data_IF_356691818150
#
_entry.id   IF_356691818150
#
_cell.length_a   1.000
_cell.length_b   1.000
_cell.length_c   1.000
_cell.angle_alpha   90.00
_cell.angle_beta   90.00
_cell.angle_gamma   90.00
#
_symmetry.space_group_name_H-M   'P 1'
#
loop_
_entity.id
_entity.type
_entity.pdbx_description
1 polymer ?
#
# COMPACT_ATOMS: atom_id res chain seq x y z
N UNK A 1 12.65 -15.80 -13.83
CA UNK A 1 12.64 -14.87 -14.27
C UNK A 1 11.43 -13.90 -12.89
N UNK A 2 11.99 -12.92 -12.97
CA UNK A 2 11.47 -12.07 -11.97
C UNK A 2 10.33 -11.61 -12.66
N UNK A 3 9.51 -10.87 -11.25
CA UNK A 3 7.95 -10.32 -11.67
C UNK A 3 7.80 -9.51 -13.45
N UNK A 4 6.31 -9.89 -13.93
CA UNK A 4 6.29 -9.51 -14.76
C UNK A 4 6.43 -7.86 -14.44
N UNK A 5 6.05 -6.98 -15.37
CA UNK A 5 6.06 -5.40 -15.69
C UNK A 5 4.60 -5.41 -14.99
N UNK A 6 3.37 -6.02 -14.80
CA UNK A 6 2.25 -6.26 -14.49
C UNK A 6 2.32 -5.75 -13.30
N UNK A 7 3.46 -5.93 -12.11
CA UNK A 7 3.70 -5.82 -11.14
C UNK A 7 3.32 -4.28 -10.32
N UNK A 8 3.63 -3.17 -12.05
CA UNK A 8 3.77 -2.07 -11.61
C UNK A 8 2.36 -1.34 -11.81
N UNK A 9 1.12 -2.53 -12.22
CA UNK A 9 -0.26 -2.03 -12.34
C UNK A 9 -0.66 -1.14 -11.14
N UNK A 10 -1.20 0.02 -10.87
CA UNK A 10 -2.08 0.90 -10.61
C UNK A 10 -3.25 -0.51 -10.09
N UNK A 11 -3.54 -0.05 -8.63
CA UNK A 11 -5.08 -0.65 -8.31
C UNK A 11 -5.61 0.62 -7.35
N UNK A 12 -6.54 0.55 -7.15
CA UNK A 12 -7.53 1.32 -6.55
C UNK A 12 -8.92 0.58 -6.00
N UNK A 13 -8.55 0.63 -4.23
CA UNK A 13 -9.92 0.02 -3.17
C UNK A 13 -10.16 0.82 -2.54
N UNK A 14 -11.75 0.41 -1.97
CA UNK A 14 -12.33 1.47 -1.30
C UNK A 14 -13.34 1.44 -1.46
N UNK A 15 -14.63 2.06 -1.44
CA UNK A 15 -14.17 3.75 -0.09
C UNK A 15 -14.23 2.50 1.18
N UNK A 16 -12.82 3.36 1.94
CA UNK A 16 -12.74 2.52 3.36
C UNK A 16 -13.66 3.86 4.01
N UNK A 17 -14.13 3.55 5.13
CA UNK A 17 -14.67 4.88 6.33
C UNK A 17 -14.13 4.27 7.60
N UNK A 18 -14.02 5.51 8.37
CA UNK A 18 -13.10 5.33 9.67
C UNK A 18 -11.66 5.28 9.24
N UNK A 19 -11.02 4.41 10.77
CA UNK A 19 -9.95 4.33 10.65
C UNK A 19 -9.25 2.95 10.95
N UNK A 20 -10.09 2.06 10.58
CA UNK A 20 -9.91 0.47 10.03
C UNK A 20 -9.39 -0.29 11.22
N UNK A 21 -8.45 -1.63 10.69
CA UNK A 21 -7.93 -1.42 9.55
C UNK A 21 -8.81 -1.64 8.81
N UNK A 22 -8.02 -1.82 7.55
CA UNK A 22 -8.42 -1.38 6.17
C UNK A 22 -7.72 -2.15 5.32
N UNK A 23 -8.18 -3.71 5.24
CA UNK A 23 -7.34 -4.40 3.98
C UNK A 23 -7.44 -4.25 2.86
N UNK A 24 -5.92 -4.57 2.76
CA UNK A 24 -6.17 -4.18 1.09
C UNK A 24 -4.93 -5.64 0.13
N UNK A 25 -5.99 -6.77 -0.63
CA UNK A 25 -5.32 -7.27 -1.27
C UNK A 25 -4.46 -6.97 -2.36
N UNK A 26 -3.06 -6.84 -2.56
CA UNK A 26 -2.56 -6.44 -3.95
C UNK A 26 -2.31 -6.96 -5.26
N UNK A 27 -2.46 -7.90 -4.86
CA UNK A 27 -2.51 -9.47 -6.06
C UNK A 27 -0.92 -9.68 -6.09
N UNK A 28 0.42 -9.09 -5.47
CA UNK A 28 1.19 -9.08 -5.94
C UNK A 28 2.32 -10.43 -5.09
N UNK A 29 2.58 -11.07 -5.75
CA UNK A 29 2.64 -12.89 -4.84
C UNK A 29 4.29 -12.32 -3.95
N UNK A 30 4.04 -13.37 -3.49
CA UNK A 30 5.70 -13.89 -2.88
C UNK A 30 5.86 -14.84 -3.15
N UNK A 31 7.20 -14.84 -4.03
CA UNK A 31 7.54 -15.70 -4.87
C UNK A 31 8.98 -16.31 -4.19
N UNK A 32 8.74 -17.75 -3.77
CA UNK A 32 9.57 -18.57 -3.17
C UNK A 32 11.06 -18.22 -3.93
N UNK A 33 12.45 -18.04 -3.50
CA UNK A 33 13.17 -17.50 -3.63
C UNK A 33 13.79 -16.44 -4.80
N UNK A 34 13.14 -15.88 -4.93
CA UNK A 34 12.69 -14.51 -5.02
C UNK A 34 12.64 -13.29 -4.07
N UNK A 35 13.74 -12.13 -4.20
CA UNK A 35 13.65 -11.17 -3.54
C UNK A 35 13.19 -10.06 -4.10
N UNK A 36 12.15 -9.15 -3.29
CA UNK A 36 11.48 -8.30 -4.25
C UNK A 36 12.01 -6.60 -3.23
N UNK A 37 12.34 -5.88 -3.91
CA UNK A 37 12.67 -4.09 -3.61
C UNK A 37 11.44 -3.51 -4.04
N UNK A 38 10.47 -2.86 -4.09
CA UNK A 38 9.09 -2.21 -4.65
C UNK A 38 8.92 -0.92 -4.22
N UNK A 39 8.95 0.23 -4.52
CA UNK A 39 8.50 1.62 -4.01
C UNK A 39 7.17 1.05 -3.92
N UNK A 40 6.06 1.37 -3.16
CA UNK A 40 4.72 1.19 -2.56
C UNK A 40 4.52 3.08 -3.15
N UNK A 41 3.76 3.04 -4.11
CA UNK A 41 3.42 4.72 -4.24
C UNK A 41 1.61 4.34 -3.99
N UNK A 42 1.86 5.76 -3.40
CA UNK A 42 -0.29 5.52 -2.57
C UNK A 42 -0.88 6.98 -2.72
N UNK A 43 -1.86 6.98 -3.18
CA UNK A 43 -2.60 8.48 -2.94
C UNK A 43 -4.24 7.67 -2.18
N UNK A 44 -4.80 8.52 -1.14
CA UNK A 44 -5.44 8.71 -0.87
C UNK A 44 -6.84 9.45 -1.02
N UNK A 45 -7.50 9.22 -1.07
CA UNK A 45 -8.67 10.66 -1.42
C UNK A 45 -9.84 10.31 -1.06
N UNK A 46 -10.63 11.74 -0.88
CA UNK A 46 -11.95 11.54 -0.73
C UNK A 46 -12.78 10.65 -1.78
N UNK A 47 -13.39 9.85 -1.09
CA UNK A 47 -14.50 8.41 -2.43
C UNK A 47 -15.25 9.73 -3.41
N UNK A 48 -16.01 10.66 -2.81
CA UNK A 48 -16.84 11.81 -3.22
C UNK A 48 -16.08 12.95 -4.18
N UNK A 49 -15.42 13.45 -3.87
CA UNK A 49 -14.51 15.08 -4.04
C UNK A 49 -13.55 14.23 -5.37
N UNK A 50 -13.05 13.50 -4.86
CA UNK A 50 -11.43 12.98 -5.30
C UNK A 50 -10.52 13.86 -4.76
N UNK A 51 -10.45 14.63 -3.97
CA UNK A 51 -9.18 15.44 -3.47
C UNK A 51 -8.37 14.37 -2.61
N UNK A 52 -7.61 14.72 -2.79
CA UNK A 52 -6.15 14.05 -2.32
C UNK A 52 -6.11 14.20 -0.28
N UNK A 53 -6.32 13.32 0.19
CA UNK A 53 -5.92 13.06 1.66
C UNK A 53 -4.64 13.13 2.27
N UNK A 54 -4.01 12.61 1.20
CA UNK A 54 -2.63 11.82 1.72
C UNK A 54 -2.33 11.05 0.44
N UNK A 55 -0.92 11.92 0.21
CA UNK A 55 0.16 11.13 -0.57
C UNK A 55 1.35 10.74 -0.47
N UNK A 56 1.98 9.69 -1.04
CA UNK A 56 3.40 9.60 -0.06
C UNK A 56 3.73 7.82 -0.57
N UNK A 57 5.07 7.65 -0.27
CA UNK A 57 5.55 6.19 -0.82
C UNK A 57 6.32 5.54 0.53
N UNK A 58 6.35 4.63 -0.03
CA UNK A 58 6.64 3.43 0.97
C UNK A 58 7.70 2.41 0.47
N UNK A 59 8.72 2.07 1.14
CA UNK A 59 9.62 0.87 -0.17
C UNK A 59 8.85 -0.77 0.95
N UNK A 60 8.73 -1.75 0.21
CA UNK A 60 8.62 -2.60 0.35
C UNK A 60 9.83 -3.73 -0.04
N UNK A 61 10.02 -4.58 1.03
CA UNK A 61 10.92 -5.75 0.91
C UNK A 61 10.36 -7.05 1.20
N UNK A 62 10.82 -8.09 0.35
CA UNK A 62 10.78 -9.72 0.94
C UNK A 62 12.56 -10.06 1.13
N UNK A 63 12.91 -10.04 2.54
CA UNK A 63 14.23 -10.73 2.24
C UNK A 63 14.35 -12.03 2.44
N UNK A 64 13.37 -12.67 2.68
CA UNK A 64 13.02 -13.83 2.75
C UNK A 64 12.03 -14.56 2.87
N UNK A 65 12.10 -16.06 2.18
CA UNK A 65 10.14 -17.08 1.87
C UNK A 65 9.56 -16.58 3.12
N UNK A 66 8.58 -16.04 2.93
CA UNK A 66 7.61 -15.95 3.95
C UNK A 66 7.37 -14.17 4.63
N UNK A 67 8.39 -13.37 4.56
CA UNK A 67 9.20 -12.23 4.92
C UNK A 67 8.94 -11.13 4.49
N UNK A 68 8.02 -10.15 4.60
CA UNK A 68 7.81 -9.04 4.54
C UNK A 68 8.25 -8.28 4.64
N UNK A 69 8.95 -6.97 4.89
CA UNK A 69 8.75 -5.85 5.32
C UNK A 69 8.52 -4.55 4.37
N UNK A 70 7.96 -3.50 5.44
CA UNK A 70 7.34 -1.75 4.68
C UNK A 70 8.11 -1.25 5.56
N UNK A 71 8.35 0.01 4.85
CA UNK A 71 8.71 1.08 5.72
C UNK A 71 8.16 2.08 6.21
N UNK A 72 8.05 3.12 7.08
CA UNK A 72 7.05 3.93 7.86
C UNK A 72 7.12 4.90 6.54
N UNK A 73 5.99 4.95 5.77
CA UNK A 73 5.63 6.14 4.89
C UNK A 73 5.85 7.81 5.18
N UNK A 74 6.36 7.63 3.95
CA UNK A 74 6.74 9.12 4.01
C UNK A 74 5.77 9.77 3.06
N UNK A 75 4.98 10.93 3.27
CA UNK A 75 4.12 11.29 2.97
C UNK A 75 5.36 12.94 2.12
N UNK A 76 4.57 12.96 1.03
CA UNK A 76 4.42 14.37 -0.11
C UNK A 76 3.63 15.10 0.49
N UNK A 77 2.34 14.79 0.58
CA UNK A 77 1.16 15.41 1.01
C UNK A 77 -0.01 14.79 2.06
N UNK A 78 -0.16 15.70 2.65
CA UNK A 78 -0.88 15.38 4.23
C UNK A 78 -1.95 16.28 4.28
N UNK A 79 -3.46 16.29 4.22
CA UNK A 79 -4.05 17.10 4.46
C UNK A 79 -4.17 16.99 5.78
N UNK A 80 -4.71 18.48 6.60
CA UNK A 80 -5.66 18.58 8.09
C UNK A 80 -5.84 17.54 8.74
N UNK A 81 -5.17 17.07 9.28
CA UNK A 81 -5.65 16.26 10.38
C UNK A 81 -5.58 14.24 9.69
N UNK A 82 -4.46 14.02 8.59
CA UNK A 82 -4.45 12.45 7.99
C UNK A 82 -2.69 12.72 8.29
N UNK A 83 -2.35 13.12 8.85
CA UNK A 83 -0.57 13.07 9.21
C UNK A 83 -0.18 11.81 9.65
N UNK A 84 -1.66 11.16 10.70
CA UNK A 84 -1.70 9.98 11.44
C UNK A 84 -1.61 8.25 10.47
N UNK A 85 -1.41 8.56 8.89
CA UNK A 85 -1.82 7.36 8.47
C UNK A 85 -0.75 6.25 8.65
N UNK A 86 -0.92 5.39 8.92
CA UNK A 86 -0.06 3.67 8.97
C UNK A 86 -0.33 2.92 8.22
N UNK A 87 0.35 2.23 7.40
CA UNK A 87 0.78 1.07 6.50
C UNK A 87 1.36 0.06 7.18
N UNK A 88 0.90 -1.16 7.38
CA UNK A 88 1.58 -2.65 7.45
C UNK A 88 1.25 -3.34 6.22
N UNK A 89 2.21 -4.54 6.23
CA UNK A 89 2.65 -5.53 5.48
C UNK A 89 2.56 -6.82 5.95
N UNK A 90 1.81 -7.77 5.32
CA UNK A 90 1.53 -9.23 5.44
C UNK A 90 1.21 -10.04 4.25
N UNK A 91 1.70 -11.64 4.53
CA UNK A 91 1.63 -12.46 3.50
C UNK A 91 0.52 -13.32 3.99
N UNK A 92 -0.70 -13.47 3.19
CA UNK A 92 -1.72 -14.17 3.05
C UNK A 92 -1.93 -15.19 2.20
N UNK A 93 -1.51 -16.17 2.17
CA UNK A 93 -1.98 -17.38 1.05
C UNK A 93 -0.98 -16.92 -0.16
N UNK A 94 0.30 -16.76 0.02
CA UNK A 94 0.90 -16.39 -0.96
C UNK A 94 1.17 -14.73 -1.00
N UNK A 95 0.06 -13.98 -0.93
CA UNK A 95 0.11 -13.13 -1.72
C UNK A 95 0.14 -11.53 -0.53
N UNK A 96 1.05 -10.58 -1.52
CA UNK A 96 1.21 -9.21 0.39
C UNK A 96 -0.45 -8.69 -0.09
N UNK A 97 -0.43 -8.21 1.42
CA UNK A 97 -1.57 -7.40 1.92
C UNK A 97 -1.03 -6.41 2.60
N UNK A 98 -1.40 -5.07 2.42
CA UNK A 98 -1.82 -4.09 3.12
C UNK A 98 -2.63 -3.81 4.01
N UNK A 99 -2.38 -2.99 5.08
CA UNK A 99 -2.97 -3.11 6.04
C UNK A 99 -2.81 -1.23 6.44
N UNK A 100 -4.00 -0.83 6.41
CA UNK A 100 -4.11 0.47 6.11
C UNK A 100 -4.53 1.03 7.23
N UNK A 101 -4.33 1.85 8.85
CA UNK A 101 -4.53 2.68 9.35
C UNK A 101 -4.90 4.03 9.21
N UNK A 102 -6.03 4.85 9.01
CA UNK A 102 -6.62 5.99 8.69
C UNK A 102 -7.20 6.98 9.50
N UNK A 103 -7.06 7.84 9.68
CA UNK A 103 -7.64 8.78 10.77
C UNK A 103 -9.69 8.44 11.25
N UNK A 104 -9.61 8.48 12.44
CA UNK A 104 -11.25 8.46 13.36
C UNK A 104 -12.01 8.85 12.15
N UNK A 105 -12.03 9.87 11.96
CA UNK A 105 -12.91 10.70 11.62
C UNK A 105 -12.81 10.99 9.85
N UNK A 106 -12.89 9.49 9.11
CA UNK A 106 -12.16 9.71 7.63
C UNK A 106 -13.98 9.17 7.25
N UNK A 107 -14.17 10.05 6.45
CA UNK A 107 -15.67 10.06 6.27
C UNK A 107 -16.28 9.13 4.91
N UNK A 108 -14.91 8.57 4.52
CA UNK A 108 -15.14 7.59 3.31
C UNK A 108 -13.56 8.39 2.16
N UNK A 109 -12.98 6.95 2.15
CA UNK A 109 -11.43 7.30 1.30
C UNK A 109 -11.47 6.14 0.38
N UNK A 110 -11.22 6.33 -1.38
CA UNK A 110 -10.26 5.43 -2.04
C UNK A 110 -8.72 5.40 -1.84
N UNK A 111 -8.18 4.48 -1.67
CA UNK A 111 -6.60 3.95 -1.89
C UNK A 111 -6.26 3.66 -3.31
N UNK A 112 -5.18 4.47 -3.84
CA UNK A 112 -4.84 3.80 -5.00
C UNK A 112 -3.32 3.70 -4.75
N UNK A 113 -3.07 3.11 -5.36
CA UNK A 113 -1.94 1.94 -4.99
C UNK A 113 -0.79 1.73 -6.27
N UNK A 114 0.35 1.60 -6.66
CA UNK A 114 1.27 1.34 -7.34
C UNK A 114 2.48 0.99 -6.80
N UNK A 115 2.62 -0.46 -7.87
CA UNK A 115 4.21 -0.72 -7.13
C UNK A 115 5.11 -0.80 -8.47
N UNK A 116 6.37 0.12 -7.78
CA UNK A 116 7.28 0.33 -8.67
C UNK A 116 8.90 0.06 -8.24
N UNK A 117 9.59 -1.09 -9.02
CA UNK A 117 10.71 -1.21 -8.39
C UNK A 117 11.46 -2.97 -9.21
N UNK A 118 12.33 -3.20 -8.94
CA UNK A 118 13.22 -4.36 -9.17
C UNK A 118 13.06 -5.89 -8.22
N UNK A 119 12.90 -6.23 -9.33
CA UNK A 119 13.14 -7.79 -8.45
C UNK A 119 14.90 -8.49 -9.05
N UNK A 120 14.58 -9.23 -7.75
CA UNK A 120 16.01 -9.81 -8.03
C UNK A 120 16.24 -11.15 -7.45
#
# INVERSE_FOLDING_TARGET
>A
MGFPQCVCEPGERGPFVGAGPHLVDTGFADVPDQRDNVELRLTIKDASTKEAYWQGKADLVTPANGIVLITAPIAIYSAPGWGSVAIAASIVDGQIRLDFALPVGNPGAEISYAFDGLQT
#
